data_IF_197298707816
#
_entry.id   IF_197298707816
#
_cell.length_a   1.000
_cell.length_b   1.000
_cell.length_c   1.000
_cell.angle_alpha   90.00
_cell.angle_beta   90.00
_cell.angle_gamma   90.00
#
_symmetry.space_group_name_H-M   'P 1'
#
loop_
_entity.id
_entity.type
_entity.pdbx_description
1 polymer ?
#
# COMPACT_ATOMS: atom_id res chain seq x y z
N UNK A 1 -27.70 6.21 5.09
CA UNK A 1 -27.72 5.10 6.83
C UNK A 1 -28.53 5.43 7.77
N UNK A 2 -29.30 4.61 8.22
CA UNK A 2 -30.54 4.64 8.77
C UNK A 2 -30.66 5.03 10.34
N UNK A 3 -29.52 4.92 10.75
CA UNK A 3 -29.11 4.95 11.90
C UNK A 3 -28.08 5.40 12.69
N UNK A 4 -27.76 6.93 12.56
CA UNK A 4 -26.21 7.39 12.71
C UNK A 4 -25.78 7.49 13.87
N UNK A 5 -25.86 7.47 15.02
CA UNK A 5 -25.74 6.87 16.37
C UNK A 5 -24.72 5.36 16.32
N UNK A 6 -25.09 5.01 15.53
CA UNK A 6 -24.33 2.96 15.35
C UNK A 6 -22.90 3.33 14.26
N UNK A 7 -22.83 4.77 14.17
CA UNK A 7 -21.81 4.68 13.14
C UNK A 7 -20.60 4.17 13.55
N UNK A 8 -20.07 4.62 14.67
CA UNK A 8 -18.71 4.15 15.12
C UNK A 8 -18.37 2.93 15.07
N UNK A 9 -19.12 2.13 15.91
CA UNK A 9 -19.28 0.79 16.17
C UNK A 9 -19.88 -0.10 15.20
N UNK A 10 -20.27 0.17 14.00
CA UNK A 10 -20.32 -0.17 12.12
C UNK A 10 -18.54 -0.36 11.61
N UNK A 11 -18.11 1.16 12.02
CA UNK A 11 -17.15 1.60 11.25
C UNK A 11 -15.61 1.24 11.99
N UNK A 12 -15.82 1.14 13.32
CA UNK A 12 -14.79 0.16 13.69
C UNK A 12 -14.41 -1.75 13.64
N UNK A 13 -16.45 -1.94 13.82
CA UNK A 13 -16.29 -3.34 13.38
C UNK A 13 -15.90 -4.17 11.72
N UNK A 14 -16.57 -2.61 10.36
CA UNK A 14 -15.98 -2.74 9.57
C UNK A 14 -14.61 -3.00 9.15
N UNK A 15 -14.20 -2.45 9.63
CA UNK A 15 -12.29 -2.09 9.93
C UNK A 15 -11.59 -3.41 10.35
N UNK A 16 -12.08 -4.01 11.70
CA UNK A 16 -11.72 -5.28 12.24
C UNK A 16 -11.91 -6.10 11.18
N UNK A 17 -12.96 -6.51 10.16
CA UNK A 17 -13.73 -7.35 8.90
C UNK A 17 -12.39 -7.16 7.98
N UNK A 18 -12.51 -5.51 7.58
CA UNK A 18 -11.11 -5.47 6.30
C UNK A 18 -9.79 -6.15 6.98
N UNK A 19 -9.70 -5.66 8.25
CA UNK A 19 -8.23 -6.01 8.73
C UNK A 19 -7.89 -7.99 8.50
N UNK A 20 -9.26 -8.72 9.15
CA UNK A 20 -9.44 -9.82 9.12
C UNK A 20 -9.41 -10.46 7.22
N UNK A 21 -9.63 -9.91 6.59
CA UNK A 21 -9.29 -10.06 4.91
C UNK A 21 -7.65 -9.82 4.84
N UNK A 22 -7.01 -8.88 5.39
CA UNK A 22 -5.64 -8.19 4.59
C UNK A 22 -4.46 -8.72 5.04
N UNK A 23 -4.82 -9.01 6.42
CA UNK A 23 -3.57 -9.39 7.68
C UNK A 23 -3.52 -11.10 7.10
N UNK A 24 -4.52 -11.66 7.24
CA UNK A 24 -4.13 -13.15 6.87
C UNK A 24 -3.37 -13.61 5.27
N UNK A 25 -4.01 -12.55 4.37
CA UNK A 25 -3.19 -13.04 2.80
C UNK A 25 -1.92 -11.92 2.58
N UNK A 26 -2.20 -11.16 3.21
CA UNK A 26 -0.71 -10.31 3.71
C UNK A 26 0.83 -11.42 4.26
N UNK A 27 0.11 -11.94 5.39
CA UNK A 27 0.60 -12.89 6.26
C UNK A 27 1.36 -13.88 5.59
N UNK A 28 0.88 -14.41 4.85
CA UNK A 28 1.10 -15.52 4.38
C UNK A 28 1.89 -15.52 2.95
N UNK A 29 1.43 -14.56 2.22
CA UNK A 29 2.26 -14.15 1.17
C UNK A 29 3.79 -13.62 1.84
N UNK A 30 4.21 -12.49 2.78
CA UNK A 30 5.21 -12.58 3.23
C UNK A 30 5.78 -13.78 3.87
N UNK A 31 5.20 -14.85 4.60
CA UNK A 31 6.04 -16.21 4.63
C UNK A 31 6.52 -16.83 3.50
N UNK A 32 5.67 -16.94 2.39
CA UNK A 32 6.29 -17.52 1.38
C UNK A 32 7.42 -17.16 0.50
N UNK A 33 7.49 -15.86 -0.05
CA UNK A 33 8.50 -15.24 -0.41
C UNK A 33 9.30 -14.31 -0.02
N UNK A 34 9.11 -13.66 1.37
CA UNK A 34 10.15 -12.59 2.04
C UNK A 34 10.38 -11.24 1.45
N UNK A 35 11.60 -11.26 1.19
CA UNK A 35 12.45 -10.11 0.79
C UNK A 35 12.24 -9.97 -0.97
N UNK A 36 11.19 -10.86 -1.62
CA UNK A 36 11.09 -10.90 -2.80
C UNK A 36 9.87 -9.97 -3.37
N UNK A 37 9.27 -9.74 -2.24
CA UNK A 37 8.40 -8.85 -2.43
C UNK A 37 8.55 -7.48 -2.03
N UNK A 38 10.12 -7.18 -1.67
CA UNK A 38 10.76 -5.55 -1.72
C UNK A 38 10.68 -5.42 -3.00
N UNK A 39 11.08 -6.27 -4.25
CA UNK A 39 11.41 -5.99 -5.91
C UNK A 39 10.50 -6.20 -6.47
N UNK A 40 9.20 -7.04 -6.08
CA UNK A 40 8.34 -7.14 -6.75
C UNK A 40 6.93 -6.90 -6.40
N UNK A 41 6.49 -5.58 -6.01
CA UNK A 41 4.92 -4.65 -5.55
C UNK A 41 3.67 -5.81 -6.05
N UNK A 42 3.79 -6.37 -6.93
CA UNK A 42 2.60 -7.37 -7.45
C UNK A 42 3.29 -8.90 -6.89
N UNK A 43 2.76 -9.02 -6.03
CA UNK A 43 2.57 -10.70 -5.33
C UNK A 43 2.61 -11.45 -6.29
N UNK A 44 1.33 -11.37 -7.18
CA UNK A 44 0.85 -12.87 -8.23
C UNK A 44 1.89 -12.82 -9.59
N UNK A 45 2.80 -11.78 -9.77
CA UNK A 45 3.70 -12.37 -10.87
C UNK A 45 4.82 -13.14 -9.89
N UNK A 46 4.21 -13.68 -8.50
CA UNK A 46 5.82 -14.65 -7.91
C UNK A 46 5.41 -15.93 -7.47
N UNK A 47 4.07 -15.82 -8.11
CA UNK A 47 3.04 -17.18 -7.71
C UNK A 47 3.37 -18.24 -8.64
N UNK A 48 3.45 -19.62 -9.11
CA UNK A 48 3.69 -20.17 -10.08
C UNK A 48 2.35 -20.31 -11.07
N UNK A 49 2.55 -20.50 -12.20
CA UNK A 49 1.73 -20.91 -13.47
C UNK A 49 0.73 -22.20 -12.73
N UNK A 50 -0.24 -21.51 -12.52
CA UNK A 50 -1.03 -22.63 -12.32
C UNK A 50 -3.02 -21.72 -12.91
N UNK A 51 -3.56 -22.70 -12.83
CA UNK A 51 -5.20 -22.16 -13.29
C UNK A 51 -5.71 -21.23 -11.85
N UNK A 52 -5.03 -21.66 -10.89
CA UNK A 52 -5.88 -21.06 -10.41
C UNK A 52 -4.79 -19.49 -9.61
N UNK A 53 -3.53 -19.04 -10.33
CA UNK A 53 -3.24 -18.11 -10.38
C UNK A 53 -3.73 -17.41 -11.55
N UNK A 54 -3.97 -18.05 -12.62
CA UNK A 54 -4.63 -17.37 -13.42
C UNK A 54 -5.87 -17.13 -13.46
N UNK A 55 -6.90 -17.86 -12.93
CA UNK A 55 -8.04 -17.01 -12.71
C UNK A 55 -7.55 -15.97 -11.25
N UNK A 56 -7.54 -15.80 -10.39
CA UNK A 56 -7.09 -14.60 -9.57
C UNK A 56 -6.68 -13.24 -10.45
N UNK A 57 -5.75 -13.86 -11.42
CA UNK A 57 -5.18 -12.61 -11.97
C UNK A 57 -6.41 -11.68 -12.84
N UNK A 58 -7.15 -12.47 -13.56
CA UNK A 58 -8.70 -12.54 -14.37
C UNK A 58 -9.20 -11.42 -13.51
N UNK A 59 -9.88 -12.00 -11.94
CA UNK A 59 -10.49 -11.20 -11.22
C UNK A 59 -10.02 -10.15 -10.59
N UNK A 60 -8.70 -10.19 -10.72
CA UNK A 60 -8.04 -8.68 -10.37
C UNK A 60 -8.27 -7.53 -11.20
N UNK A 61 -7.78 -8.45 -12.73
CA UNK A 61 -8.33 -7.29 -14.51
C UNK A 61 -10.05 -6.67 -14.28
N UNK A 62 -11.18 -7.81 -13.92
CA UNK A 62 -12.53 -7.30 -14.23
C UNK A 62 -12.48 -6.36 -12.70
N UNK A 63 -11.96 -6.88 -11.45
CA UNK A 63 -12.36 -5.70 -10.55
C UNK A 63 -11.86 -4.50 -10.89
N UNK A 64 -10.52 -4.08 -11.40
CA UNK A 64 -9.66 -2.87 -11.76
C UNK A 64 -10.91 -2.79 -12.78
N UNK A 65 -10.58 -2.90 -13.92
CA UNK A 65 -12.32 -2.66 -14.99
C UNK A 65 -13.46 -1.71 -13.57
N UNK A 66 -13.77 -2.80 -13.25
CA UNK A 66 -15.05 -2.06 -12.60
C UNK A 66 -15.06 -0.68 -11.78
N UNK A 67 -13.88 -1.11 -10.82
CA UNK A 67 -13.46 -0.01 -9.95
C UNK A 67 -12.95 1.49 -10.66
N UNK A 68 -12.23 1.35 -11.77
CA UNK A 68 -11.95 2.55 -12.44
C UNK A 68 -13.07 3.00 -13.19
N UNK A 69 -13.91 2.76 -13.52
CA UNK A 69 -15.53 3.05 -13.80
C UNK A 69 -15.90 3.69 -13.17
N UNK A 70 -15.94 3.27 -11.46
CA UNK A 70 -16.32 3.79 -10.40
C UNK A 70 -15.96 5.00 -10.21
N UNK A 71 -14.49 4.88 -10.15
CA UNK A 71 -13.63 6.11 -9.41
C UNK A 71 -13.45 7.08 -10.31
N UNK A 72 -13.93 7.15 -11.96
CA UNK A 72 -13.71 8.31 -12.93
C UNK A 72 -15.12 9.20 -13.16
N UNK A 73 -16.26 8.11 -12.35
CA UNK A 73 -17.51 8.87 -12.34
C UNK A 73 -17.51 10.21 -11.27
N UNK A 74 -17.30 10.40 -10.13
CA UNK A 74 -17.10 11.37 -9.39
C UNK A 74 -16.28 12.35 -10.34
N UNK A 75 -14.97 12.26 -11.00
CA UNK A 75 -13.99 12.82 -11.93
C UNK A 75 -14.28 13.69 -12.80
N UNK A 76 -15.45 12.88 -13.91
CA UNK A 76 -16.44 13.29 -15.08
C UNK A 76 -17.06 14.23 -14.46
N UNK A 77 -18.10 13.92 -13.13
CA UNK A 77 -19.09 15.08 -12.47
C UNK A 77 -18.06 16.64 -12.25
N UNK A 78 -17.48 16.48 -11.24
CA UNK A 78 -16.48 17.61 -11.28
C UNK A 78 -16.05 18.27 -12.53
N UNK A 79 -15.62 17.50 -13.03
CA UNK A 79 -15.11 18.31 -14.70
C UNK A 79 -15.87 18.49 -15.44
N UNK A 80 -17.09 17.90 -15.75
CA UNK A 80 -18.62 18.55 -16.92
C UNK A 80 -18.74 19.13 -15.87
N UNK A 81 -18.77 19.77 -14.58
CA UNK A 81 -18.97 21.05 -13.51
C UNK A 81 -18.40 22.01 -14.15
N UNK A 82 -17.17 21.84 -13.82
CA UNK A 82 -15.94 22.86 -14.32
C UNK A 82 -16.14 23.48 -15.81
N UNK A 83 -15.94 22.23 -16.36
CA UNK A 83 -16.29 22.88 -18.04
C UNK A 83 -18.01 23.53 -18.75
N UNK A 84 -18.46 23.61 -17.49
CA UNK A 84 -20.14 23.69 -17.97
C UNK A 84 -21.38 23.10 -18.71
N UNK A 85 -20.71 21.50 -19.02
CA UNK A 85 -21.42 20.89 -20.10
C UNK A 85 -22.62 20.18 -19.65
N UNK A 86 -23.04 20.58 -18.36
CA UNK A 86 -23.92 19.92 -17.65
C UNK A 86 -25.13 19.90 -18.22
N UNK A 87 -25.49 20.70 -18.46
CA UNK A 87 -27.06 20.25 -19.06
C UNK A 87 -26.64 20.26 -20.84
N UNK A 88 -25.90 20.10 -20.98
CA UNK A 88 -26.55 19.48 -22.51
C UNK A 88 -26.83 17.72 -22.86
N UNK A 89 -27.97 17.41 -23.76
CA UNK A 89 -28.31 16.92 -24.33
C UNK A 89 -27.85 15.82 -24.82
N UNK A 90 -27.01 16.44 -25.49
CA UNK A 90 -26.07 15.56 -26.64
C UNK A 90 -24.63 14.28 -25.83
N UNK A 91 -25.10 13.11 -26.47
CA UNK A 91 -23.92 12.16 -25.61
C UNK A 91 -22.59 12.15 -26.47
N UNK A 92 -22.84 12.55 -27.43
CA UNK A 92 -21.23 12.80 -28.02
C UNK A 92 -20.38 14.01 -27.82
N UNK A 93 -21.06 15.14 -27.61
CA UNK A 93 -20.68 16.02 -27.16
C UNK A 93 -19.98 15.88 -25.13
N UNK A 94 -20.86 14.60 -24.93
CA UNK A 94 -20.43 14.57 -23.39
C UNK A 94 -19.17 13.49 -23.29
N UNK A 95 -19.36 12.50 -23.84
CA UNK A 95 -18.24 11.88 -23.82
C UNK A 95 -17.05 12.32 -24.43
N UNK A 96 -16.97 13.43 -25.74
CA UNK A 96 -15.93 13.97 -26.33
C UNK A 96 -15.25 15.27 -24.53
N UNK A 97 -16.36 15.80 -23.75
CA UNK A 97 -15.92 16.62 -22.74
C UNK A 97 -14.87 15.52 -21.31
N UNK A 98 -15.30 14.07 -21.82
CA UNK A 98 -14.72 13.01 -20.48
C UNK A 98 -12.89 12.80 -21.10
N UNK A 99 -13.50 12.88 -22.43
CA UNK A 99 -11.64 12.19 -22.91
C UNK A 99 -10.65 13.05 -22.18
N UNK A 100 -10.30 14.54 -21.97
CA UNK A 100 -9.35 14.90 -21.58
C UNK A 100 -9.61 14.77 -19.93
N UNK A 101 -9.75 14.25 -19.11
CA UNK A 101 -9.81 13.43 -18.27
C UNK A 101 -9.34 12.12 -18.13
N UNK A 102 -9.74 11.21 -18.59
CA UNK A 102 -9.41 10.32 -19.18
C UNK A 102 -7.85 9.45 -20.15
N UNK A 103 -7.61 10.71 -20.78
CA UNK A 103 -6.78 10.35 -21.56
C UNK A 103 -5.02 10.42 -21.19
N UNK A 104 -4.68 11.67 -20.04
CA UNK A 104 -4.17 11.47 -19.38
C UNK A 104 -3.82 10.03 -18.14
N UNK A 105 -4.87 10.28 -17.67
CA UNK A 105 -4.93 8.48 -16.70
C UNK A 105 -4.31 7.66 -17.71
N UNK A 106 -4.81 7.69 -18.65
CA UNK A 106 -4.51 5.86 -19.21
C UNK A 106 -3.04 5.96 -19.73
N UNK A 107 -2.08 6.93 -20.67
CA UNK A 107 -1.54 7.69 -20.92
C UNK A 107 0.04 7.56 -19.59
N UNK A 108 -0.47 7.75 -18.84
CA UNK A 108 0.47 8.09 -17.54
C UNK A 108 0.13 6.03 -16.97
N UNK A 109 -0.89 5.54 -17.01
CA UNK A 109 -0.47 4.58 -17.05
C UNK A 109 0.44 3.60 -17.79
N UNK A 110 0.27 3.68 -18.90
CA UNK A 110 1.13 3.22 -20.25
C UNK A 110 2.61 3.62 -19.82
N UNK A 111 2.90 4.91 -19.39
CA UNK A 111 4.29 5.02 -19.00
C UNK A 111 5.37 4.78 -17.82
N UNK A 112 4.18 4.82 -17.13
CA UNK A 112 4.95 4.33 -15.42
C UNK A 112 3.57 3.20 -15.10
N UNK A 113 4.39 1.76 -15.64
CA UNK A 113 3.55 0.66 -14.89
C UNK A 113 3.67 0.22 -13.49
N UNK A 114 4.44 1.34 -12.39
CA UNK A 114 5.00 1.29 -11.56
C UNK A 114 4.52 0.98 -9.98
N UNK A 115 3.49 0.01 -9.70
CA UNK A 115 2.33 -0.35 -9.00
C UNK A 115 3.40 0.16 -7.31
N UNK A 116 4.29 -0.35 -6.90
CA UNK A 116 5.08 0.40 -5.34
C UNK A 116 5.13 1.38 -5.08
N UNK A 117 6.11 2.54 -6.62
CA UNK A 117 6.32 3.38 -5.94
C UNK A 117 5.05 4.73 -6.54
N UNK A 118 4.38 4.27 -7.19
CA UNK A 118 2.54 4.97 -7.21
C UNK A 118 2.36 4.54 -6.26
N UNK A 119 1.95 3.82 -5.71
CA UNK A 119 0.79 3.37 -4.62
C UNK A 119 1.63 4.44 -3.18
N UNK A 120 3.05 4.21 -3.20
CA UNK A 120 3.38 4.75 -1.87
C UNK A 120 3.58 6.34 -2.33
N UNK A 121 3.93 6.85 -3.09
CA UNK A 121 3.86 8.39 -3.64
C UNK A 121 2.27 8.82 -3.35
N UNK A 122 1.08 7.95 -3.58
CA UNK A 122 0.15 8.88 -3.13
C UNK A 122 -0.15 8.47 -2.25
N UNK A 123 -0.16 7.53 -1.49
CA UNK A 123 0.38 7.05 0.16
C UNK A 123 0.44 8.33 1.07
N UNK A 124 2.25 8.67 0.53
CA UNK A 124 2.82 9.71 1.66
C UNK A 124 2.09 10.74 1.02
N UNK A 125 1.69 11.63 -0.25
CA UNK A 125 1.04 12.81 -0.17
C UNK A 125 0.17 12.88 -0.35
N UNK A 126 -1.09 12.34 -1.13
CA UNK A 126 -2.53 12.76 -1.28
C UNK A 126 -3.37 11.77 0.13
N UNK A 127 -2.98 10.72 0.71
CA UNK A 127 -3.21 10.16 1.84
C UNK A 127 -2.96 10.43 2.84
N UNK A 128 -2.06 11.27 3.39
CA UNK A 128 -1.41 11.66 4.44
C UNK A 128 -2.55 13.28 4.74
N UNK A 129 -2.52 14.09 3.83
CA UNK A 129 -3.32 15.20 3.73
C UNK A 129 -4.80 14.77 3.45
N UNK A 130 -5.48 13.48 2.94
CA UNK A 130 -6.82 13.68 3.07
C UNK A 130 -7.30 13.18 4.14
N UNK A 131 -6.60 11.84 5.02
CA UNK A 131 -7.05 11.29 5.55
C UNK A 131 -6.48 11.64 6.99
N UNK A 132 -5.52 11.65 7.11
CA UNK A 132 -5.09 12.49 8.36
C UNK A 132 -4.71 13.68 8.70
N UNK A 133 -4.02 14.54 8.32
CA UNK A 133 -3.88 15.92 8.38
C UNK A 133 -5.35 16.86 8.46
N UNK A 134 -5.69 16.75 7.39
CA UNK A 134 -7.01 17.41 7.05
C UNK A 134 -7.92 17.18 7.80
N UNK A 135 -8.16 16.21 8.48
CA UNK A 135 -9.42 15.68 9.10
C UNK A 135 -8.98 15.59 10.65
N UNK A 136 -7.81 16.46 11.02
CA UNK A 136 -7.49 16.24 12.32
C UNK A 136 -7.64 18.09 12.58
N UNK A 137 -6.79 18.43 11.72
CA UNK A 137 -6.86 19.96 11.57
C UNK A 137 -8.64 20.32 11.66
N UNK A 138 -8.98 19.80 10.63
CA UNK A 138 -10.81 20.43 10.90
C UNK A 138 -11.16 20.13 11.72
N UNK A 139 -11.04 19.10 12.80
CA UNK A 139 -11.47 18.46 13.90
C UNK A 139 -11.05 20.02 15.09
N UNK A 140 -9.87 20.05 15.34
CA UNK A 140 -9.08 20.99 16.18
C UNK A 140 -9.73 22.46 16.17
N UNK A 141 -9.65 22.93 14.58
CA UNK A 141 -10.76 24.30 14.09
C UNK A 141 -12.08 24.20 14.42
N UNK A 142 -12.85 23.33 14.80
CA UNK A 142 -14.30 23.06 14.56
C UNK A 142 -14.80 23.13 16.30
N UNK A 143 -13.68 22.19 17.04
CA UNK A 143 -13.77 22.41 18.55
C UNK A 143 -13.29 23.36 19.20
N UNK A 144 -12.66 24.21 18.38
CA UNK A 144 -11.36 25.43 19.16
C UNK A 144 -11.95 25.84 20.28
N UNK A 145 -13.35 27.07 20.13
CA UNK A 145 -14.02 27.27 21.01
C UNK A 145 -14.82 26.57 22.18
N UNK A 146 -14.93 27.48 23.17
CA UNK A 146 -15.11 27.10 24.66
C UNK A 146 -16.87 26.87 24.24
N UNK A 147 -17.71 27.20 24.15
CA UNK A 147 -19.17 27.01 22.95
C UNK A 147 -18.75 25.53 21.88
N UNK A 148 -18.24 25.64 21.27
CA UNK A 148 -18.23 24.61 20.56
C UNK A 148 -18.32 23.27 21.18
N UNK A 149 -17.73 22.66 22.37
CA UNK A 149 -16.36 22.01 22.83
C UNK A 149 -18.11 21.68 24.17
N UNK A 150 -18.90 22.33 24.55
CA UNK A 150 -20.03 22.62 25.29
C UNK A 150 -21.29 21.98 24.59
N UNK A 151 -21.64 22.69 23.20
CA UNK A 151 -22.51 21.90 22.78
C UNK A 151 -22.32 19.92 21.73
N UNK A 152 -20.96 20.29 22.43
CA UNK A 152 -20.56 19.13 21.56
C UNK A 152 -21.30 17.79 21.71
N UNK A 153 -22.08 17.68 20.74
CA UNK A 153 -22.63 15.95 20.47
C UNK A 153 -22.60 14.89 21.14
N UNK A 154 -21.10 14.87 21.12
CA UNK A 154 -20.14 13.32 21.65
C UNK A 154 -19.30 14.23 21.82
N UNK A 155 -19.25 14.00 23.74
CA UNK A 155 -17.54 14.59 24.11
C UNK A 155 -16.60 13.66 24.07
N UNK A 156 -15.30 13.98 24.00
CA UNK A 156 -14.16 13.01 24.10
C UNK A 156 -14.17 11.90 25.25
N UNK A 157 -13.71 10.72 24.89
CA UNK A 157 -13.50 9.77 25.92
C UNK A 157 -12.59 10.25 27.03
N UNK A 158 -13.46 9.88 28.52
CA UNK A 158 -11.86 10.17 30.01
C UNK A 158 -10.93 9.91 29.78
N UNK A 159 -10.91 8.22 29.15
CA UNK A 159 -9.58 7.72 28.87
C UNK A 159 -8.62 8.52 28.08
N UNK A 160 -9.40 9.44 27.15
CA UNK A 160 -8.18 9.86 26.11
C UNK A 160 -7.87 11.33 26.75
N UNK A 161 -7.94 11.66 27.92
CA UNK A 161 -7.52 13.34 28.54
C UNK A 161 -8.53 14.35 28.10
N UNK A 162 -10.07 13.56 28.04
CA UNK A 162 -10.98 14.72 27.62
C UNK A 162 -10.80 15.66 25.87
N UNK A 163 -10.86 16.97 25.91
CA UNK A 163 -10.78 17.97 25.13
C UNK A 163 -9.33 18.22 25.01
N UNK A 164 -8.33 18.19 26.09
CA UNK A 164 -7.25 18.54 25.89
C UNK A 164 -6.12 17.45 25.17
N UNK A 165 -6.67 16.22 25.57
CA UNK A 165 -6.13 14.70 24.99
C UNK A 165 -5.95 14.92 23.60
N UNK A 166 -7.39 14.92 23.53
CA UNK A 166 -8.21 14.75 21.90
C UNK A 166 -7.23 16.11 21.41
N UNK A 167 -6.92 17.26 21.79
CA UNK A 167 -6.47 18.20 20.99
C UNK A 167 -5.13 17.94 20.36
N UNK A 168 -3.93 17.05 21.96
CA UNK A 168 -2.62 16.81 21.77
C UNK A 168 -2.47 15.65 20.88
N UNK A 169 -3.25 14.64 20.83
CA UNK A 169 -3.35 13.40 19.55
C UNK A 169 -3.37 14.09 18.07
N UNK A 170 -4.35 15.32 18.07
CA UNK A 170 -4.76 15.40 16.85
C UNK A 170 -3.61 16.38 15.92
N UNK A 171 -3.00 16.84 17.33
CA UNK A 171 -1.57 17.93 16.89
C UNK A 171 -0.77 17.07 16.81
N UNK A 172 -0.49 16.14 17.62
CA UNK A 172 0.95 15.10 17.53
C UNK A 172 0.64 14.28 15.97
N UNK A 173 -0.73 13.81 15.25
CA UNK A 173 -0.49 13.60 14.57
C UNK A 173 -0.68 13.81 13.20
N UNK A 174 -1.05 15.14 13.47
CA UNK A 174 -0.32 16.36 12.18
C UNK A 174 1.02 16.13 12.29
N UNK A 175 1.76 16.26 13.20
CA UNK A 175 3.16 17.23 13.32
C UNK A 175 3.50 15.80 12.75
N UNK A 176 3.46 14.45 13.58
CA UNK A 176 4.00 13.49 13.31
C UNK A 176 3.75 13.02 11.61
N UNK A 177 2.48 12.94 10.64
CA UNK A 177 2.33 12.39 9.66
C UNK A 177 3.13 13.48 8.80
N UNK A 178 3.29 14.68 8.96
CA UNK A 178 3.80 15.68 8.11
C UNK A 178 5.32 15.65 7.78
N UNK A 179 5.87 15.44 8.94
CA UNK A 179 7.27 15.33 8.77
C UNK A 179 7.83 13.98 8.39
N UNK A 180 7.31 12.27 9.26
CA UNK A 180 7.79 11.45 8.75
C UNK A 180 6.67 11.15 7.41
N UNK A 181 5.26 10.90 7.26
CA UNK A 181 4.69 10.59 6.33
C UNK A 181 5.16 11.22 4.94
N UNK A 182 4.60 12.43 4.72
CA UNK A 182 4.65 13.49 3.77
C UNK A 182 6.34 13.94 3.97
N UNK A 183 7.09 14.54 4.87
CA UNK A 183 8.57 14.77 4.79
C UNK A 183 9.69 13.97 4.28
N UNK A 184 9.71 12.54 5.32
CA UNK A 184 10.17 11.62 4.88
C UNK A 184 9.74 10.74 3.85
N UNK A 185 8.39 9.93 4.44
CA UNK A 185 7.90 9.09 3.17
C UNK A 185 7.76 9.60 1.67
N UNK A 186 7.37 11.13 1.91
CA UNK A 186 7.15 11.71 0.29
C UNK A 186 8.53 11.68 -0.44
N UNK A 187 9.75 12.21 0.29
CA UNK A 187 10.98 12.08 -0.56
C UNK A 187 11.57 10.83 -0.75
N UNK A 188 11.26 9.90 0.19
CA UNK A 188 11.84 8.48 -0.34
C UNK A 188 11.29 8.20 -1.71
N UNK A 189 9.75 8.51 -1.63
CA UNK A 189 8.59 7.90 -2.69
C UNK A 189 9.47 8.51 -4.10
N UNK A 190 9.61 9.64 -3.74
CA UNK A 190 9.27 10.37 -4.96
C UNK A 190 11.00 10.08 -5.72
N UNK A 191 11.83 9.80 -4.68
CA UNK A 191 13.24 9.67 -5.27
C UNK A 191 13.24 7.93 -5.59
N UNK A 192 12.69 7.35 -4.95
CA UNK A 192 11.85 5.97 -5.60
C UNK A 192 11.60 5.59 -7.10
N UNK A 193 10.77 6.81 -7.34
CA UNK A 193 9.83 6.82 -8.13
C UNK A 193 10.98 7.33 -9.51
N UNK A 194 11.92 8.55 -9.49
CA UNK A 194 12.31 8.92 -9.98
C UNK A 194 13.67 8.23 -10.18
N UNK A 195 14.52 7.62 -9.74
CA UNK A 195 14.97 6.69 -9.96
C UNK A 195 14.95 5.57 -10.63
N UNK A 196 13.55 4.85 -10.64
CA UNK A 196 12.99 3.85 -11.47
C UNK A 196 12.73 4.64 -13.08
N UNK A 197 12.29 5.71 -13.27
CA UNK A 197 12.07 6.54 -14.15
C UNK A 197 13.58 6.25 -14.94
N UNK A 198 14.85 6.92 -14.12
CA UNK A 198 15.83 7.20 -15.06
C UNK A 198 16.72 5.35 -15.51
N UNK A 199 16.17 4.60 -14.38
CA UNK A 199 16.82 3.30 -14.38
C UNK A 199 16.12 2.42 -15.77
N UNK A 200 14.78 3.00 -16.23
CA UNK A 200 13.66 1.97 -16.85
C UNK A 200 13.74 2.77 -17.99
N UNK A 201 13.77 3.96 -17.72
CA UNK A 201 13.26 5.34 -19.17
C UNK A 201 12.08 4.91 -19.96
N UNK A 202 11.44 6.41 -20.81
CA UNK A 202 10.34 5.98 -20.90
C UNK A 202 9.89 5.28 -21.87
N UNK A 203 8.89 4.40 -21.97
CA UNK A 203 8.81 3.08 -22.51
C UNK A 203 10.03 2.41 -23.37
N UNK A 204 10.74 1.31 -22.27
CA UNK A 204 11.31 0.36 -22.65
C UNK A 204 10.64 -0.75 -23.19
N UNK A 205 11.31 -1.94 -24.23
CA UNK A 205 10.47 -2.72 -24.49
C UNK A 205 10.46 -4.06 -23.34
N UNK A 206 10.59 -3.70 -21.94
CA UNK A 206 10.65 -4.62 -21.31
C UNK A 206 10.56 -3.78 -19.69
N UNK A 207 10.14 -3.41 -19.21
CA UNK A 207 10.13 -3.18 -17.51
C UNK A 207 10.81 -4.24 -16.43
N UNK A 208 11.00 -4.64 -15.76
CA UNK A 208 11.79 -5.90 -15.08
C UNK A 208 12.67 -6.51 -16.18
N UNK A 209 13.90 -6.21 -17.07
CA UNK A 209 14.58 -7.44 -17.77
C UNK A 209 15.46 -7.76 -16.69
N UNK A 210 15.95 -8.91 -16.46
CA UNK A 210 17.53 -9.28 -15.99
C UNK A 210 18.51 -8.15 -16.59
N UNK A 211 19.30 -7.88 -16.17
CA UNK A 211 20.72 -7.31 -16.14
C UNK A 211 21.06 -7.91 -17.50
N UNK A 212 21.49 -7.19 -18.55
CA UNK A 212 22.57 -7.29 -19.62
C UNK A 212 23.51 -8.03 -18.93
N UNK A 213 23.97 -9.40 -20.02
CA UNK A 213 24.99 -9.93 -19.60
C UNK A 213 26.10 -9.49 -19.60
N UNK A 214 26.92 -9.27 -18.72
CA UNK A 214 28.20 -8.26 -18.16
C UNK A 214 29.67 -9.10 -19.50
N UNK A 215 30.04 -7.92 -20.37
CA UNK A 215 31.08 -8.57 -21.26
C UNK A 215 31.94 -8.71 -20.65
N UNK A 216 32.74 -9.97 -20.30
CA UNK A 216 33.77 -10.54 -19.59
C UNK A 216 33.83 -11.86 -19.23
N UNK A 217 32.69 -12.37 -18.58
CA UNK A 217 32.67 -13.84 -18.10
C UNK A 217 32.79 -14.76 -19.09
N UNK A 218 33.64 -15.86 -18.67
CA UNK A 218 33.55 -16.85 -19.64
C UNK A 218 32.58 -17.65 -19.17
N UNK A 219 31.48 -18.45 -20.00
CA UNK A 219 30.37 -19.26 -20.27
C UNK A 219 31.09 -20.48 -19.82
N UNK A 220 30.41 -21.13 -18.27
CA UNK A 220 30.68 -22.71 -18.27
C UNK A 220 29.57 -23.56 -19.41
N UNK A 221 30.36 -24.62 -20.27
CA UNK A 221 29.90 -25.01 -21.15
C UNK A 221 28.87 -26.06 -20.79
N UNK A 222 28.25 -25.62 -20.89
CA UNK A 222 26.45 -26.64 -21.39
C UNK A 222 25.51 -25.89 -20.50
N UNK A 223 24.74 -24.91 -22.39
CA UNK A 223 23.26 -25.08 -21.95
C UNK A 223 22.71 -25.32 -23.07
N UNK A 224 22.88 -26.10 -24.08
CA UNK A 224 21.95 -26.28 -25.43
C UNK A 224 20.62 -27.07 -25.03
N UNK A 225 19.88 -26.48 -24.31
CA UNK A 225 18.19 -26.41 -24.77
C UNK A 225 17.28 -25.73 -24.22
N UNK A 226 16.07 -24.87 -24.75
CA UNK A 226 15.18 -23.85 -24.90
C UNK A 226 14.12 -24.58 -24.19
N UNK A 227 14.14 -25.34 -23.46
CA UNK A 227 12.83 -26.10 -23.19
C UNK A 227 13.11 -26.80 -21.44
N UNK A 228 12.97 -25.90 -20.49
CA UNK A 228 12.00 -26.14 -19.22
C UNK A 228 13.30 -25.80 -18.42
N UNK A 229 12.65 -25.29 -17.02
CA UNK A 229 13.07 -24.32 -16.39
C UNK A 229 12.43 -25.09 -14.97
N UNK A 230 13.36 -25.82 -14.08
CA UNK A 230 13.04 -25.80 -12.84
C UNK A 230 13.44 -25.01 -12.14
N UNK A 231 12.71 -24.81 -10.80
CA UNK A 231 13.27 -23.57 -10.21
C UNK A 231 14.13 -24.47 -8.88
N UNK A 232 15.49 -24.04 -8.15
CA UNK A 232 16.37 -24.95 -7.84
C UNK A 232 15.80 -24.91 -6.18
N UNK A 233 15.17 -25.56 -5.73
CA UNK A 233 14.49 -26.20 -4.24
C UNK A 233 16.13 -26.63 -4.43
N UNK A 234 16.75 -26.22 -3.19
CA UNK A 234 17.69 -26.92 -2.11
C UNK A 234 18.53 -25.54 -0.90
N UNK A 235 18.21 -26.56 -0.28
CA UNK A 235 18.47 -26.24 1.25
C UNK A 235 19.73 -26.25 1.69
N UNK A 236 20.59 -25.32 2.69
CA UNK A 236 21.97 -25.63 3.28
C UNK A 236 23.19 -25.57 2.74
N UNK A 237 23.84 -24.80 3.16
CA UNK A 237 25.02 -24.97 3.96
C UNK A 237 25.77 -23.63 4.09
N UNK A 238 26.48 -23.19 5.24
CA UNK A 238 27.02 -22.40 6.15
C UNK A 238 28.64 -22.98 5.47
N UNK A 239 29.17 -21.72 4.97
CA UNK A 239 31.08 -21.23 5.51
C UNK A 239 30.88 -19.72 5.07
N UNK A 240 31.10 -18.79 6.05
CA UNK A 240 31.67 -17.67 6.16
C UNK A 240 33.34 -17.61 5.96
N UNK A 241 33.67 -16.71 5.23
CA UNK A 241 34.35 -15.19 5.99
C UNK A 241 34.17 -13.76 5.51
N UNK A 242 34.33 -13.29 6.80
CA UNK A 242 33.93 -11.86 6.27
C UNK A 242 35.03 -10.69 5.79
N UNK A 243 33.76 -9.55 5.30
CA UNK A 243 35.01 -8.25 5.84
C UNK A 243 33.69 -7.22 5.15
N UNK A 244 33.30 -6.97 6.05
CA UNK A 244 32.75 -5.21 6.24
C UNK A 244 31.63 -4.70 4.94
N UNK A 245 30.68 -4.42 4.99
CA UNK A 245 29.67 -3.20 5.76
C UNK A 245 28.52 -3.13 6.34
N UNK A 246 28.50 -1.43 6.86
CA UNK A 246 27.93 -1.18 7.53
C UNK A 246 26.14 -1.48 7.78
N UNK A 247 25.20 -1.71 8.63
CA UNK A 247 23.81 -2.09 9.00
C UNK A 247 23.46 -0.70 9.17
N UNK A 248 22.31 -0.67 9.57
CA UNK A 248 21.39 -0.24 10.02
C UNK A 248 20.12 -1.14 10.86
N UNK A 249 20.17 -0.75 12.37
CA UNK A 249 19.76 -2.03 13.58
C UNK A 249 18.24 -1.69 13.61
N UNK A 250 17.73 -2.51 14.76
CA UNK A 250 17.31 -3.73 14.46
C UNK A 250 15.37 -3.91 14.70
N UNK A 251 14.85 -4.74 13.93
CA UNK A 251 13.58 -4.94 14.70
C UNK A 251 13.32 -5.34 15.67
N UNK A 252 12.25 -5.62 16.72
CA UNK A 252 12.17 -6.20 18.14
C UNK A 252 12.19 -7.50 18.15
N UNK A 253 12.79 -7.88 18.72
CA UNK A 253 12.51 -10.20 18.75
C UNK A 253 11.40 -10.52 19.72
N UNK A 254 10.50 -11.24 19.11
CA UNK A 254 9.49 -12.14 19.64
C UNK A 254 10.15 -12.93 20.82
N UNK A 255 9.35 -12.74 22.12
CA UNK A 255 9.49 -13.21 23.26
C UNK A 255 9.51 -14.66 23.00
N UNK A 256 10.54 -15.42 23.72
CA UNK A 256 10.56 -17.01 24.12
C UNK A 256 9.78 -17.33 24.93
N UNK A 257 8.36 -17.18 25.28
CA UNK A 257 8.00 -18.58 26.20
C UNK A 257 8.49 -20.26 26.78
N UNK A 258 9.51 -19.90 27.86
CA UNK A 258 9.75 -21.10 28.18
C UNK A 258 8.73 -22.17 28.42
N UNK A 259 8.18 -22.95 28.11
CA UNK A 259 7.76 -24.32 28.71
C UNK A 259 8.00 -24.57 29.81
N UNK A 260 7.75 -24.49 31.20
CA UNK A 260 8.23 -25.00 31.93
C UNK A 260 7.50 -26.40 31.85
N UNK A 261 7.72 -27.51 31.50
CA UNK A 261 7.27 -29.16 32.01
C UNK A 261 7.35 -29.35 33.78
N UNK A 262 6.26 -29.19 34.00
CA UNK A 262 6.17 -29.41 35.67
C UNK A 262 5.91 -31.11 35.82
N UNK A 263 6.61 -31.82 35.76
CA UNK A 263 6.63 -33.00 35.86
C UNK A 263 6.56 -33.40 37.47
N UNK A 264 5.29 -33.83 37.79
CA UNK A 264 4.76 -34.78 39.09
C UNK A 264 5.51 -36.15 38.95
N UNK A 265 6.06 -36.45 39.59
CA UNK A 265 6.74 -37.60 40.30
C UNK A 265 6.19 -37.62 41.74
N UNK A 266 5.20 -38.75 42.34
CA UNK A 266 4.68 -39.36 43.42
C UNK A 266 5.94 -40.02 43.79
N UNK A 267 6.71 -40.48 45.04
CA UNK A 267 6.73 -41.45 45.28
C UNK A 267 7.13 -40.51 46.72
N UNK A 268 7.09 -41.56 48.57
CA UNK A 268 6.73 -42.73 48.68
C UNK A 268 5.67 -42.97 49.57
N UNK A 269 5.67 -43.76 50.57
CA UNK A 269 6.99 -44.36 51.39
C UNK A 269 7.64 -45.42 50.30
#
# INVERSE_FOLDING_TARGET
>A
MWKPQKFKAIYLLATLYVLTLTLPSAASVYWAFGDLLLDHSNALALLPRTAWRDAAVVLMLIHQFITFGFACTPLYFVWEKLVGLHDCRSLCKRAAARLPVVVPIWFLAIIFPFFGPINSTVGSLLVSFTVYIIPSLAHMLTFRTAAARENAVEPPPRFVGRWIGMYTINAFVVGWVLVVGFGFGGWASVTNFVHQIDTFGLFTKCYQCPPPPQPGLPFPPNATDPSTAPFPTSVHNHTIPTIFNMSPSPSPSPSYIVHHHRRRRHHGP
#
